data_IF_683389658935
#
_entry.id   IF_683389658935
#
_cell.length_a   1.000
_cell.length_b   1.000
_cell.length_c   1.000
_cell.angle_alpha   90.00
_cell.angle_beta   90.00
_cell.angle_gamma   90.00
#
_symmetry.space_group_name_H-M   'P 1'
#
loop_
_entity.id
_entity.type
_entity.pdbx_description
1 polymer ?
#
# COMPACT_ATOMS: atom_id res chain seq x y z
N UNK A 1 -25.55 -4.97 -0.81
CA UNK A 1 -25.28 -6.10 0.30
C UNK A 1 -25.38 -5.56 1.52
N UNK A 2 -25.48 -6.21 2.85
CA UNK A 2 -25.45 -6.22 4.13
C UNK A 2 -24.28 -6.46 4.83
N UNK A 3 -23.32 -5.49 5.65
CA UNK A 3 -22.35 -5.56 5.77
C UNK A 3 -21.66 -6.96 6.45
N UNK A 4 -22.89 -7.53 6.40
CA UNK A 4 -22.31 -8.69 7.42
C UNK A 4 -21.74 -10.19 6.47
N UNK A 5 -22.02 -9.99 5.12
CA UNK A 5 -21.93 -10.62 3.84
C UNK A 5 -19.99 -10.74 3.04
N UNK A 6 -19.72 -9.17 3.12
CA UNK A 6 -18.49 -9.24 2.34
C UNK A 6 -16.77 -9.77 3.35
N UNK A 7 -16.45 -10.73 2.23
CA UNK A 7 -15.39 -11.65 2.55
C UNK A 7 -14.32 -11.29 1.50
N UNK A 8 -13.06 -10.71 2.03
CA UNK A 8 -11.72 -10.94 0.89
C UNK A 8 -10.87 -11.80 1.07
N UNK A 9 -9.76 -11.90 0.40
CA UNK A 9 -8.61 -12.78 0.54
C UNK A 9 -7.61 -11.80 -0.14
N UNK A 10 -6.50 -11.60 0.42
CA UNK A 10 -5.32 -11.18 0.08
C UNK A 10 -4.06 -12.22 0.32
N UNK A 11 -2.63 -11.82 -0.03
CA UNK A 11 -1.87 -12.50 0.30
C UNK A 11 -0.76 -11.80 1.39
N UNK A 12 -0.59 -12.83 2.18
CA UNK A 12 0.71 -12.20 3.22
C UNK A 12 2.09 -12.79 2.87
N UNK A 13 2.99 -11.78 2.94
CA UNK A 13 4.35 -12.54 2.38
C UNK A 13 5.23 -12.16 3.57
N UNK A 14 5.78 -13.70 3.82
CA UNK A 14 6.76 -13.45 5.02
C UNK A 14 8.56 -13.31 4.34
N UNK A 15 9.02 -12.59 4.77
CA UNK A 15 10.51 -13.35 4.22
C UNK A 15 12.02 -13.51 4.76
N UNK A 16 12.02 -15.01 4.14
CA UNK A 16 12.97 -15.40 5.34
C UNK A 16 14.11 -15.07 5.81
N UNK A 17 14.96 -13.83 5.20
CA UNK A 17 16.23 -13.75 5.36
C UNK A 17 16.18 -12.19 5.61
N UNK A 18 16.14 -11.36 7.23
CA UNK A 18 15.95 -9.96 7.21
C UNK A 18 14.64 -9.24 6.71
N UNK A 19 14.44 -8.01 7.26
CA UNK A 19 13.27 -7.16 7.35
C UNK A 19 12.57 -7.30 6.02
N UNK A 20 11.41 -6.61 5.93
CA UNK A 20 10.64 -6.27 4.71
C UNK A 20 9.84 -4.92 4.67
N UNK A 21 10.64 -3.78 6.19
CA UNK A 21 10.43 -2.89 5.68
C UNK A 21 10.89 -2.02 6.31
N UNK A 22 11.04 -0.82 5.92
CA UNK A 22 11.68 0.37 5.52
C UNK A 22 13.09 0.30 6.79
N UNK A 23 14.44 1.04 6.57
CA UNK A 23 15.70 1.54 7.49
C UNK A 23 14.93 2.89 7.44
N UNK A 24 15.27 3.67 8.75
CA UNK A 24 14.77 5.02 8.55
C UNK A 24 16.07 5.83 9.88
N UNK A 25 16.87 6.37 8.92
CA UNK A 25 17.92 6.83 10.35
C UNK A 25 17.75 8.42 10.07
N UNK A 26 18.85 9.07 11.15
CA UNK A 26 19.21 10.60 11.36
C UNK A 26 20.72 10.66 10.93
N UNK A 27 20.19 11.31 9.44
CA UNK A 27 21.73 11.62 8.89
C UNK A 27 21.86 13.12 8.57
N UNK A 28 22.78 14.13 9.42
CA UNK A 28 22.71 15.47 9.26
C UNK A 28 21.49 16.35 9.15
N UNK A 29 20.89 15.78 10.52
CA UNK A 29 19.64 16.46 10.80
C UNK A 29 18.68 16.28 10.05
N UNK A 30 18.32 15.62 9.08
CA UNK A 30 17.75 14.74 8.18
C UNK A 30 17.39 13.17 8.21
N UNK A 31 16.26 13.04 7.89
CA UNK A 31 15.60 11.91 7.66
C UNK A 31 16.29 11.24 6.52
N UNK A 32 16.80 10.32 6.97
CA UNK A 32 17.38 9.10 5.31
C UNK A 32 15.94 7.74 5.27
N UNK A 33 15.87 7.76 4.15
CA UNK A 33 14.85 6.28 4.13
C UNK A 33 15.41 5.55 3.24
N UNK A 34 15.89 4.39 4.01
CA UNK A 34 16.64 3.11 3.11
C UNK A 34 14.96 1.55 3.11
N UNK A 35 15.22 1.81 1.43
CA UNK A 35 14.13 0.70 1.23
C UNK A 35 14.42 -0.17 0.74
N UNK A 36 16.09 -0.73 0.74
CA UNK A 36 16.92 -1.76 -0.01
C UNK A 36 16.31 -2.67 0.32
N UNK A 37 15.83 -2.90 1.96
CA UNK A 37 15.57 -4.01 2.14
C UNK A 37 13.67 -4.48 1.54
N UNK A 38 12.78 -3.27 1.20
CA UNK A 38 11.37 -3.95 1.11
C UNK A 38 11.26 -4.18 -0.23
N UNK A 39 12.00 -5.34 -0.82
CA UNK A 39 11.83 -6.45 -1.80
C UNK A 39 11.85 -8.17 -1.29
N UNK A 40 11.31 -8.94 -2.26
CA UNK A 40 10.38 -9.89 -1.81
C UNK A 40 11.52 -11.30 -2.63
N UNK A 41 12.37 -11.56 -1.96
CA UNK A 41 13.00 -12.34 -3.10
C UNK A 41 12.94 -13.86 -2.82
N UNK A 42 12.89 -13.50 -1.50
CA UNK A 42 12.78 -15.77 -0.37
C UNK A 42 12.04 -15.48 0.58
N UNK A 43 11.00 -16.30 0.56
CA UNK A 43 10.20 -16.32 1.97
C UNK A 43 9.33 -17.26 1.62
N UNK A 44 8.23 -17.08 2.29
CA UNK A 44 6.76 -17.37 1.72
C UNK A 44 5.46 -16.88 1.01
N UNK A 45 4.77 -17.50 0.59
CA UNK A 45 3.14 -16.47 0.49
C UNK A 45 2.27 -16.75 0.87
N UNK A 46 1.06 -16.37 1.92
CA UNK A 46 0.30 -17.26 2.28
C UNK A 46 -1.13 -16.63 2.02
N UNK A 47 -1.69 -17.68 2.29
CA UNK A 47 -3.84 -16.86 1.62
C UNK A 47 -4.23 -16.76 3.45
N UNK A 48 -4.45 -15.24 3.14
CA UNK A 48 -5.15 -14.69 4.63
C UNK A 48 -6.45 -14.31 3.96
N UNK A 49 -7.58 -15.01 4.84
CA UNK A 49 -9.44 -14.53 4.70
C UNK A 49 -9.17 -13.58 5.37
N UNK A 50 -10.14 -12.10 5.08
CA UNK A 50 -10.50 -11.06 5.81
C UNK A 50 -12.01 -11.45 5.87
N UNK A 51 -12.49 -11.67 7.39
CA UNK A 51 -13.67 -11.42 7.42
C UNK A 51 -14.47 -9.73 8.31
N UNK A 52 -13.54 -9.24 7.84
CA UNK A 52 -13.83 -7.49 7.88
C UNK A 52 -12.69 -6.79 7.93
N UNK A 53 -13.32 -5.25 7.12
CA UNK A 53 -12.26 -4.03 7.42
C UNK A 53 -11.56 -3.98 8.80
N UNK A 54 -12.76 -4.38 9.77
CA UNK A 54 -11.94 -4.12 11.20
C UNK A 54 -10.55 -5.15 11.39
N UNK A 55 -10.76 -6.77 10.93
CA UNK A 55 -10.00 -8.02 10.96
C UNK A 55 -8.84 -7.72 10.09
N UNK A 56 -8.90 -6.62 9.05
CA UNK A 56 -7.66 -6.48 7.96
C UNK A 56 -6.94 -5.18 8.45
N UNK A 57 -7.69 -4.88 9.22
CA UNK A 57 -7.31 -3.88 10.48
C UNK A 57 -6.09 -4.27 11.84
N UNK A 58 -6.52 -5.00 12.32
CA UNK A 58 -6.06 -6.14 13.20
C UNK A 58 -4.79 -6.89 12.79
N UNK A 59 -4.94 -7.06 11.74
CA UNK A 59 -4.19 -8.42 10.71
C UNK A 59 -2.76 -7.21 10.75
N UNK A 60 -2.72 -6.01 9.72
CA UNK A 60 -2.04 -5.37 9.45
C UNK A 60 -0.91 -4.68 10.89
N UNK A 61 -1.73 -4.27 12.07
CA UNK A 61 -0.43 -3.61 13.18
C UNK A 61 -0.41 -4.83 13.69
N UNK A 62 -0.57 -6.14 13.27
CA UNK A 62 0.26 -6.52 13.90
C UNK A 62 1.54 -7.76 13.21
N UNK A 63 1.83 -7.10 12.22
CA UNK A 63 2.52 -7.43 10.80
C UNK A 63 3.99 -7.67 11.99
N UNK A 64 5.02 -8.97 11.65
CA UNK A 64 6.35 -8.42 11.90
C UNK A 64 6.97 -7.92 10.68
N UNK A 65 8.54 -7.27 11.27
CA UNK A 65 9.12 -6.44 10.29
C UNK A 65 9.22 -6.98 8.80
N UNK A 66 9.39 -8.70 9.10
CA UNK A 66 9.69 -9.07 7.49
C UNK A 66 8.36 -9.74 7.19
N UNK A 67 7.78 -9.09 7.44
CA UNK A 67 5.93 -9.11 6.78
C UNK A 67 5.65 -7.98 5.62
N UNK A 68 4.83 -8.24 4.86
CA UNK A 68 4.27 -7.45 3.82
C UNK A 68 2.93 -8.37 3.28
N UNK A 69 2.37 -7.51 2.36
CA UNK A 69 0.96 -8.08 1.90
C UNK A 69 0.98 -7.51 0.33
N UNK A 70 -0.02 -8.10 -0.23
CA UNK A 70 -0.08 -7.87 -1.39
C UNK A 70 -1.75 -7.98 -1.56
N UNK A 71 -2.58 -7.11 -2.04
CA UNK A 71 -4.14 -7.53 -2.31
C UNK A 71 -4.53 -8.02 -3.63
N UNK A 72 -4.03 -8.64 -4.09
CA UNK A 72 -4.37 -10.22 -4.88
C UNK A 72 -4.14 -11.16 -4.21
N UNK A 73 -4.95 -12.17 -4.28
CA UNK A 73 -4.49 -13.71 -4.05
C UNK A 73 -4.16 -14.37 -5.12
N UNK A 74 -3.40 -15.73 -4.00
CA UNK A 74 -2.70 -16.33 -4.31
C UNK A 74 -3.68 -17.05 -6.11
N UNK A 75 -3.37 -17.36 -6.89
CA UNK A 75 -3.86 -18.06 -8.08
C UNK A 75 -4.24 -19.71 -7.91
N UNK A 76 -5.45 -19.73 -8.16
CA UNK A 76 -6.34 -21.05 -8.05
C UNK A 76 -4.98 -22.42 -8.30
N UNK A 77 -4.80 -23.57 -7.54
CA UNK A 77 -3.54 -24.50 -7.96
C UNK A 77 -2.56 -23.80 -7.21
N UNK A 78 -2.17 -22.92 -6.36
CA UNK A 78 -0.72 -22.09 -6.21
C UNK A 78 -1.03 -22.71 -4.36
N UNK A 79 -0.09 -23.56 -3.92
CA UNK A 79 0.01 -23.85 -2.70
C UNK A 79 -0.17 -22.54 -1.61
N UNK A 80 -1.09 -22.91 -0.46
CA UNK A 80 -0.72 -21.88 1.01
C UNK A 80 0.64 -22.22 1.14
N UNK A 81 1.23 -21.38 1.44
CA UNK A 81 2.51 -21.23 1.99
C UNK A 81 3.71 -21.43 1.06
N UNK A 82 2.98 -21.28 -0.57
CA UNK A 82 4.24 -21.17 -1.43
C UNK A 82 5.91 -20.93 -1.36
N UNK A 83 6.43 -21.16 -1.53
CA UNK A 83 7.96 -20.87 -1.64
C UNK A 83 8.18 -19.59 -2.52
N UNK A 84 8.56 -18.43 -2.40
CA UNK A 84 8.60 -17.29 -3.20
C UNK A 84 10.36 -16.97 -3.53
N UNK A 85 10.37 -16.87 -4.69
CA UNK A 85 12.04 -16.85 -5.57
C UNK A 85 11.52 -15.65 -6.60
N UNK A 86 12.75 -15.57 -7.17
CA UNK A 86 13.21 -14.06 -8.26
C UNK A 86 12.82 -14.65 -8.99
N UNK A 87 12.01 -14.10 -10.10
CA UNK A 87 11.20 -14.43 -11.55
C UNK A 87 12.36 -15.36 -12.12
N UNK A 88 13.52 -15.06 -12.86
CA UNK A 88 14.39 -15.86 -12.98
C UNK A 88 15.19 -17.00 -12.67
N UNK A 89 14.58 -17.34 -11.35
CA UNK A 89 14.74 -18.73 -10.39
C UNK A 89 13.94 -19.60 -10.55
N UNK A 90 12.73 -19.39 -11.21
CA UNK A 90 11.45 -20.43 -11.39
C UNK A 90 12.44 -21.55 -12.32
N UNK A 91 12.35 -22.56 -11.63
CA UNK A 91 12.71 -23.68 -12.85
C UNK A 91 11.42 -24.39 -12.74
N UNK A 92 11.18 -24.21 -14.10
CA UNK A 92 9.83 -24.47 -15.13
C UNK A 92 8.44 -24.45 -14.70
N UNK A 93 7.83 -24.38 -15.68
CA UNK A 93 6.33 -24.49 -15.31
C UNK A 93 5.62 -25.26 -14.56
N UNK A 94 4.82 -25.05 -13.28
CA UNK A 94 4.06 -25.89 -12.67
C UNK A 94 4.37 -26.59 -11.32
N UNK A 95 5.42 -26.00 -10.75
CA UNK A 95 5.03 -26.63 -9.26
C UNK A 95 4.72 -25.19 -8.57
N UNK A 96 3.37 -25.78 -7.91
CA UNK A 96 2.74 -25.19 -7.26
C UNK A 96 2.77 -24.19 -5.45
N UNK A 97 4.37 -25.63 -5.32
CA UNK A 97 4.59 -24.67 -3.93
C UNK A 97 5.40 -23.91 -4.44
N UNK A 98 6.11 -23.18 -5.43
CA UNK A 98 7.28 -22.28 -5.55
C UNK A 98 6.48 -21.23 -6.91
N UNK A 99 6.35 -20.06 -6.56
CA UNK A 99 6.02 -18.41 -7.09
C UNK A 99 7.25 -17.76 -7.37
N UNK A 100 6.88 -17.24 -8.32
CA UNK A 100 7.48 -15.41 -7.85
C UNK A 100 6.03 -14.44 -7.82
N UNK A 101 6.72 -13.44 -7.34
CA UNK A 101 5.69 -12.13 -7.08
C UNK A 101 5.18 -11.59 -8.35
N UNK A 102 4.33 -11.92 -8.75
CA UNK A 102 4.06 -11.74 -11.00
C UNK A 102 2.56 -11.51 -10.95
N UNK A 103 1.53 -11.12 -11.90
CA UNK A 103 0.51 -11.39 -12.28
C UNK A 103 0.02 -13.01 -12.73
N UNK A 104 0.94 -13.29 -12.88
CA UNK A 104 1.02 -14.97 -13.36
C UNK A 104 0.76 -15.79 -11.69
N UNK A 105 0.84 -15.51 -10.77
CA UNK A 105 0.65 -16.18 -9.45
C UNK A 105 -0.42 -15.63 -8.39
N UNK A 106 -0.28 -14.12 -8.57
CA UNK A 106 -1.16 -13.60 -7.79
C UNK A 106 -2.61 -12.30 -8.57
N UNK A 107 -3.53 -12.82 -8.43
CA UNK A 107 -4.51 -12.56 -9.07
C UNK A 107 -5.59 -11.90 -8.54
N UNK A 108 -6.39 -10.68 -8.75
CA UNK A 108 -7.91 -10.85 -8.74
C UNK A 108 -8.50 -11.43 -9.24
N UNK A 109 -9.96 -12.06 -8.64
CA UNK A 109 -10.67 -13.25 -9.16
C UNK A 109 -11.77 -12.08 -9.72
N UNK A 110 -12.88 -12.55 -11.06
CA UNK A 110 -13.97 -11.74 -11.43
C UNK A 110 -15.15 -12.43 -10.21
N UNK A 111 -16.00 -11.43 -9.73
CA UNK A 111 -17.26 -11.19 -8.85
C UNK A 111 -16.70 -11.53 -7.61
N UNK A 112 -15.26 -11.59 -7.24
CA UNK A 112 -14.95 -11.68 -5.69
C UNK A 112 -14.43 -10.65 -5.03
N UNK A 113 -15.19 -10.26 -3.72
CA UNK A 113 -15.00 -9.31 -3.07
C UNK A 113 -13.33 -9.05 -3.04
N UNK A 114 -12.54 -7.76 -2.70
CA UNK A 114 -11.31 -7.52 -2.41
C UNK A 114 -11.50 -6.09 -1.44
N UNK A 115 -9.96 -5.46 -1.19
CA UNK A 115 -9.77 -4.34 -0.68
C UNK A 115 -8.81 -3.60 -2.23
N UNK A 116 -9.11 -2.32 -1.95
CA UNK A 116 -8.37 -1.37 -3.14
C UNK A 116 -7.27 -0.29 -1.91
N UNK A 117 -5.99 0.23 -2.11
CA UNK A 117 -5.14 0.87 -1.71
C UNK A 117 -5.76 2.00 -2.29
N UNK A 118 -5.57 3.26 -1.76
CA UNK A 118 -5.48 4.38 -1.81
C UNK A 118 -4.90 5.10 -1.33
N UNK A 119 -3.23 4.80 -2.11
CA UNK A 119 -2.08 5.87 -1.60
C UNK A 119 -2.21 6.86 -2.10
N UNK A 120 -1.24 7.82 -1.12
CA UNK A 120 -1.27 9.26 -1.25
C UNK A 120 0.51 9.86 -0.86
N UNK A 121 1.14 10.00 -1.61
CA UNK A 121 1.90 10.61 -0.96
C UNK A 121 2.01 11.81 -1.61
N UNK A 122 2.10 13.12 -0.64
CA UNK A 122 2.75 14.33 -0.61
C UNK A 122 3.66 15.22 -1.59
N UNK A 123 4.71 14.17 -1.50
CA UNK A 123 6.28 14.18 -2.64
C UNK A 123 5.54 14.72 -4.10
N UNK A 124 6.04 16.03 -3.95
CA UNK A 124 6.23 16.74 -5.16
C UNK A 124 4.70 17.43 -5.32
N UNK A 125 3.87 17.62 -4.24
CA UNK A 125 2.89 17.84 -4.29
C UNK A 125 2.45 20.08 -4.03
N UNK A 126 2.15 20.70 -5.15
CA UNK A 126 1.45 21.96 -5.59
C UNK A 126 1.14 22.83 -3.51
N UNK A 127 1.81 23.71 -3.29
CA UNK A 127 0.72 24.31 -1.91
C UNK A 127 -0.27 24.59 -2.49
N UNK A 128 -0.98 25.26 -3.23
CA UNK A 128 -2.13 25.27 -3.48
C UNK A 128 -2.70 24.14 -3.59
N UNK A 129 -2.64 22.82 -4.22
CA UNK A 129 -3.46 21.68 -3.84
C UNK A 129 -3.62 21.16 -2.73
N UNK A 130 -2.30 21.29 -1.45
CA UNK A 130 -2.46 20.71 -0.04
C UNK A 130 -3.36 21.90 0.52
N UNK A 131 -3.67 23.09 -0.06
CA UNK A 131 -4.42 24.33 0.65
C UNK A 131 -5.96 23.99 0.36
N UNK A 132 -5.97 23.50 -0.84
CA UNK A 132 -7.19 22.88 -1.03
C UNK A 132 -7.80 21.54 -0.64
N UNK A 133 -6.54 20.71 -0.20
CA UNK A 133 -7.06 19.52 0.99
C UNK A 133 -7.60 20.04 2.51
N UNK A 134 -6.97 21.01 2.89
CA UNK A 134 -7.06 21.75 4.25
C UNK A 134 -8.36 22.54 3.94
N UNK A 135 -8.69 23.46 3.00
CA UNK A 135 -9.94 23.71 2.56
C UNK A 135 -11.18 22.68 2.68
N UNK A 136 -11.35 21.89 2.19
CA UNK A 136 -12.16 20.32 2.07
C UNK A 136 -12.33 19.61 3.47
N UNK A 137 -11.29 20.10 4.18
CA UNK A 137 -11.19 19.35 5.63
C UNK A 137 -10.17 18.01 5.91
N UNK A 138 -9.49 17.93 4.91
CA UNK A 138 -8.38 17.14 4.79
C UNK A 138 -8.76 16.21 3.94
N UNK A 139 -7.68 15.08 3.71
CA UNK A 139 -7.80 14.00 2.59
C UNK A 139 -8.66 13.64 2.54
N UNK A 140 -9.55 12.74 3.73
CA UNK A 140 -10.68 12.03 3.16
C UNK A 140 -11.52 12.94 2.78
N UNK A 141 -12.22 13.86 3.71
CA UNK A 141 -13.34 14.75 3.01
C UNK A 141 -12.95 15.34 1.41
N UNK A 142 -11.45 15.49 0.71
CA UNK A 142 -11.46 15.90 -0.23
C UNK A 142 -11.59 14.54 -1.48
N UNK A 143 -11.11 13.42 -1.10
CA UNK A 143 -11.49 12.01 -1.78
C UNK A 143 -13.29 12.04 -2.02
N UNK A 144 -13.76 12.36 -0.47
CA UNK A 144 -14.75 12.34 -0.73
C UNK A 144 -16.11 13.53 -1.31
N UNK A 145 -15.30 14.44 -1.55
CA UNK A 145 -15.44 15.85 -2.82
C UNK A 145 -15.25 15.21 -4.12
N UNK A 146 -14.38 13.90 -4.85
CA UNK A 146 -14.58 13.78 -5.70
C UNK A 146 -15.18 12.53 -6.14
N UNK A 147 -15.48 11.70 -5.08
CA UNK A 147 -16.27 10.78 -5.12
C UNK A 147 -17.37 10.60 -3.79
N UNK A 148 -18.64 11.22 -3.57
CA UNK A 148 -19.45 11.00 -2.48
C UNK A 148 -19.96 9.88 -2.08
N UNK A 149 -19.37 8.52 -2.51
CA UNK A 149 -20.06 7.36 -2.38
C UNK A 149 -19.05 7.10 -1.43
N UNK A 150 -17.90 7.37 -1.06
CA UNK A 150 -17.09 6.97 -0.34
C UNK A 150 -16.89 7.57 1.57
N UNK A 151 -18.16 8.36 1.67
CA UNK A 151 -18.62 8.87 2.69
C UNK A 151 -19.22 7.99 3.94
N UNK A 152 -19.72 6.57 3.39
CA UNK A 152 -20.46 5.71 3.74
C UNK A 152 -19.76 4.20 3.85
N UNK A 153 -18.43 4.54 3.32
CA UNK A 153 -17.70 3.28 2.96
C UNK A 153 -16.63 2.97 4.50
N UNK A 154 -16.72 1.39 4.89
CA UNK A 154 -15.83 1.54 6.06
C UNK A 154 -14.21 1.25 5.69
N UNK A 155 -13.34 2.27 6.29
CA UNK A 155 -11.90 2.18 5.50
C UNK A 155 -10.88 1.69 6.80
N UNK A 156 -9.60 1.22 6.49
CA UNK A 156 -8.29 1.21 6.95
C UNK A 156 -7.54 2.45 7.02
N UNK A 157 -7.18 3.90 7.63
CA UNK A 157 -6.55 4.64 7.59
C UNK A 157 -5.12 4.38 7.80
N UNK A 158 -3.66 4.67 7.45
CA UNK A 158 -2.70 4.53 8.21
C UNK A 158 -1.79 5.34 7.48
N UNK A 159 -1.34 6.28 8.76
CA UNK A 159 0.41 7.31 8.06
C UNK A 159 1.20 6.18 7.39
N UNK A 160 1.84 7.06 6.73
CA UNK A 160 3.13 6.26 6.43
C UNK A 160 3.83 5.99 7.25
N UNK A 161 4.65 4.78 7.17
CA UNK A 161 5.80 4.33 8.13
C UNK A 161 7.03 5.33 8.64
N UNK A 162 7.01 6.71 7.71
CA UNK A 162 8.24 7.25 8.24
C UNK A 162 7.66 8.81 8.79
N UNK A 163 5.84 8.65 9.42
CA UNK A 163 5.41 9.34 9.69
C UNK A 163 5.63 9.31 11.75
N UNK A 164 5.55 10.67 12.21
CA UNK A 164 5.88 10.21 13.80
C UNK A 164 6.87 10.51 14.16
N UNK A 165 8.02 9.86 13.61
CA UNK A 165 9.05 9.78 13.92
C UNK A 165 9.61 10.49 15.29
N UNK A 166 10.38 11.07 16.18
CA UNK A 166 10.62 11.64 17.11
C UNK A 166 12.57 10.75 17.18
N UNK A 167 13.15 12.23 17.58
CA UNK A 167 14.68 12.47 18.16
C UNK A 167 14.15 12.19 19.94
N UNK A 168 14.73 11.29 20.00
CA UNK A 168 14.50 10.89 21.52
C UNK A 168 15.54 11.63 23.02
N UNK A 169 16.55 12.16 21.95
CA UNK A 169 17.55 13.18 23.10
C UNK A 169 17.01 14.41 22.71
N UNK A 170 17.03 15.25 21.73
CA UNK A 170 16.21 16.43 21.30
C UNK A 170 14.64 16.71 21.64
N UNK A 171 13.62 15.67 21.80
CA UNK A 171 12.69 15.73 21.27
C UNK A 171 12.02 16.01 20.21
N UNK A 172 12.92 16.62 19.04
CA UNK A 172 12.10 17.21 17.86
C UNK A 172 11.39 16.07 17.06
N UNK A 173 10.40 16.30 16.69
CA UNK A 173 9.28 15.62 15.99
C UNK A 173 9.64 15.76 14.34
N UNK A 174 10.01 14.62 13.58
CA UNK A 174 9.73 14.74 12.06
C UNK A 174 8.67 14.36 11.69
N UNK A 175 7.78 15.67 11.05
CA UNK A 175 6.19 15.45 10.34
C UNK A 175 5.94 14.14 9.30
N UNK A 176 7.95 13.57 8.55
CA UNK A 176 7.66 12.56 8.03
C UNK A 176 6.75 13.17 6.08
N UNK A 177 6.83 12.35 5.46
CA UNK A 177 6.33 12.87 4.04
C UNK A 177 4.61 13.10 4.28
N UNK A 178 4.34 12.72 5.26
CA UNK A 178 2.58 13.11 5.58
C UNK A 178 1.52 12.27 4.91
N UNK A 179 1.95 11.00 4.06
CA UNK A 179 1.27 10.07 3.28
C UNK A 179 0.84 9.22 3.64
N UNK A 180 -0.27 8.85 3.25
CA UNK A 180 -1.61 8.03 4.01
C UNK A 180 -1.96 7.14 3.09
N UNK A 181 -1.62 5.79 3.59
CA UNK A 181 -2.73 4.14 3.17
C UNK A 181 -3.73 4.27 3.51
N UNK A 182 -4.92 4.55 2.70
CA UNK A 182 -6.45 4.20 2.92
C UNK A 182 -6.71 3.12 1.92
N UNK A 183 -7.59 2.06 2.53
CA UNK A 183 -7.74 1.15 2.32
C UNK A 183 -9.25 0.96 2.54
N UNK A 184 -10.04 0.63 1.42
CA UNK A 184 -11.56 0.20 1.45
C UNK A 184 -11.73 -1.12 0.61
N UNK A 185 -13.07 -1.72 1.25
CA UNK A 185 -13.56 -2.73 0.61
C UNK A 185 -14.22 -2.08 -0.54
N UNK A 186 -14.04 -3.30 -1.60
CA UNK A 186 -14.97 -3.50 -2.86
C UNK A 186 -15.22 -4.73 -3.18
N UNK A 187 -16.46 -4.63 -3.93
CA UNK A 187 -17.57 -5.62 -4.40
C UNK A 187 -16.83 -6.96 -5.36
N UNK A 188 -16.07 -6.15 -5.99
CA UNK A 188 -14.99 -7.00 -7.50
C UNK A 188 -14.15 -6.60 -6.92
N UNK A 189 -12.85 -7.31 -7.03
CA UNK A 189 -11.57 -7.29 -6.98
C UNK A 189 -11.11 -6.88 -8.09
N UNK A 190 -11.46 -7.34 -9.49
CA UNK A 190 -11.30 -7.20 -10.90
C UNK A 190 -11.18 -6.10 -11.19
N UNK A 191 -12.37 -4.89 -10.38
CA UNK A 191 -12.27 -3.74 -10.94
C UNK A 191 -11.70 -2.31 -10.54
N UNK A 192 -10.50 -2.82 -9.58
CA UNK A 192 -9.55 -2.35 -8.86
C UNK A 192 -9.12 -1.24 -9.70
N UNK A 193 -8.30 -1.80 -11.05
CA UNK A 193 -7.36 -1.32 -11.68
C UNK A 193 -8.03 -0.11 -12.36
N UNK A 194 -9.24 -0.19 -13.31
CA UNK A 194 -10.44 0.49 -13.75
C UNK A 194 -10.87 1.62 -12.58
N UNK A 195 -10.94 1.05 -11.76
CA UNK A 195 -11.78 1.94 -10.48
C UNK A 195 -10.47 3.24 -9.66
N UNK A 196 -9.55 3.29 -10.07
CA UNK A 196 -8.40 3.45 -9.59
C UNK A 196 -8.13 4.43 -10.89
N UNK A 197 -7.82 4.03 -11.82
CA UNK A 197 -7.96 4.65 -13.45
C UNK A 197 -8.76 6.17 -13.18
N UNK A 198 -9.95 6.00 -13.40
CA UNK A 198 -11.32 6.66 -13.30
C UNK A 198 -11.41 7.41 -12.34
N UNK A 199 -10.83 6.84 -11.00
CA UNK A 199 -10.56 7.87 -9.96
C UNK A 199 -9.33 8.97 -10.02
N UNK A 200 -8.28 8.34 -10.35
CA UNK A 200 -7.10 9.53 -10.65
C UNK A 200 -7.82 10.45 -11.92
N UNK A 201 -8.49 10.13 -12.68
CA UNK A 201 -8.98 11.13 -14.26
C UNK A 201 -9.99 12.11 -13.51
N UNK A 202 -10.52 11.46 -12.24
CA UNK A 202 -11.52 12.08 -11.30
C UNK A 202 -11.26 13.28 -10.74
N UNK A 203 -10.27 12.87 -9.89
CA UNK A 203 -9.47 14.02 -9.02
C UNK A 203 -8.91 14.81 -9.75
N UNK A 204 -8.45 14.78 -11.42
CA UNK A 204 -7.42 15.68 -12.19
C UNK A 204 -8.96 16.67 -12.83
N UNK A 205 -10.12 16.27 -12.88
CA UNK A 205 -11.27 16.72 -12.86
C UNK A 205 -11.62 17.89 -11.78
N UNK A 206 -11.51 17.26 -10.79
CA UNK A 206 -11.79 18.35 -9.52
C UNK A 206 -10.74 18.88 -8.88
N UNK A 207 -9.73 19.55 -9.93
CA UNK A 207 -8.40 20.34 -9.70
C UNK A 207 -7.55 19.83 -8.72
N UNK A 208 -7.52 18.43 -8.30
CA UNK A 208 -6.47 17.63 -7.53
C UNK A 208 -5.86 16.81 -8.09
N UNK A 209 -5.02 17.25 -9.42
CA UNK A 209 -4.17 16.71 -10.08
C UNK A 209 -2.96 17.58 -10.26
N UNK A 210 -1.92 16.95 -10.26
CA UNK A 210 -0.35 17.64 -10.59
C UNK A 210 0.01 17.22 -11.42
N UNK A 211 1.12 17.57 -12.59
CA UNK A 211 2.62 17.19 -12.93
C UNK A 211 3.55 17.20 -12.41
N UNK A 212 4.39 16.39 -12.00
CA UNK A 212 6.20 16.32 -11.63
C UNK A 212 6.77 15.64 -12.94
N UNK A 213 8.15 16.29 -12.79
CA UNK A 213 9.28 15.48 -13.22
C UNK A 213 9.96 14.46 -12.72
N UNK A 214 10.12 13.07 -13.06
CA UNK A 214 10.76 12.82 -12.21
C UNK A 214 12.61 12.27 -12.71
N UNK A 215 13.48 12.08 -11.85
CA UNK A 215 14.97 12.46 -11.60
C UNK A 215 15.52 11.62 -12.98
N UNK A 216 14.76 10.68 -13.97
CA UNK A 216 14.98 10.40 -15.09
C UNK A 216 14.51 11.40 -16.09
N UNK A 217 13.98 12.57 -15.96
CA UNK A 217 13.12 13.43 -16.74
C UNK A 217 11.80 13.06 -17.41
N UNK A 218 11.57 12.20 -16.86
CA UNK A 218 9.95 11.28 -17.58
C UNK A 218 9.14 12.25 -16.66
N UNK A 219 7.83 12.75 -17.46
CA UNK A 219 6.55 13.55 -17.03
C UNK A 219 5.58 11.99 -16.21
N UNK A 220 5.28 12.72 -14.95
CA UNK A 220 4.51 11.65 -13.91
C UNK A 220 3.32 12.85 -14.00
N UNK A 221 1.94 12.28 -14.03
CA UNK A 221 1.04 12.48 -13.96
C UNK A 221 0.55 12.15 -12.13
N UNK A 222 0.27 12.73 -11.36
CA UNK A 222 -0.39 12.42 -9.60
C UNK A 222 -1.47 13.18 -9.26
N UNK A 223 -1.98 12.88 -8.58
CA UNK A 223 -3.21 13.10 -8.16
C UNK A 223 -3.24 12.31 -6.43
N UNK A 224 -4.47 12.46 -6.03
CA UNK A 224 -5.41 12.36 -4.68
C UNK A 224 -4.98 10.78 -4.39
N UNK A 225 -4.66 9.61 -5.76
CA UNK A 225 -4.39 8.34 -5.41
C UNK A 225 -3.65 8.55 -6.80
N UNK A 226 -2.77 7.10 -6.63
CA UNK A 226 -1.55 6.54 -7.14
C UNK A 226 -2.50 5.12 -7.55
N UNK A 227 -2.69 5.45 -9.25
CA UNK A 227 -3.72 4.30 -10.03
C UNK A 227 -2.33 3.27 -10.10
N UNK A 228 -1.19 3.28 -10.04
CA UNK A 228 -0.33 2.06 -10.08
C UNK A 228 -0.86 1.10 -8.58
N UNK A 229 -1.51 1.48 -7.65
CA UNK A 229 -1.59 0.37 -6.65
C UNK A 229 -2.67 -0.46 -7.29
N UNK A 230 -3.90 -0.46 -8.68
CA UNK A 230 -4.33 -1.40 -8.76
C UNK A 230 -3.66 -2.68 -9.37
N UNK A 231 -2.61 -2.85 -9.38
CA UNK A 231 -2.13 -4.46 -9.52
C UNK A 231 -1.66 -5.56 -8.56
N UNK A 232 -2.31 -6.59 -8.66
CA UNK A 232 -2.49 -7.78 -7.22
C UNK A 232 -1.35 -7.94 -6.76
N UNK A 233 -0.35 -8.13 -8.02
CA UNK A 233 1.15 -8.50 -7.22
C UNK A 233 1.71 -7.07 -6.15
N UNK A 234 1.21 -6.04 -6.24
CA UNK A 234 1.79 -5.11 -5.28
C UNK A 234 2.06 -5.03 -4.28
N UNK A 235 3.22 -5.17 -3.33
CA UNK A 235 3.51 -5.45 -2.01
C UNK A 235 3.35 -4.22 -1.44
N UNK A 236 2.92 -4.15 -0.09
CA UNK A 236 2.24 -3.39 0.51
C UNK A 236 2.78 -2.92 1.97
N UNK A 237 3.31 -2.13 2.22
CA UNK A 237 4.57 -2.26 3.17
C UNK A 237 4.19 -1.46 4.51
N UNK A 238 3.59 -2.31 5.57
CA UNK A 238 2.75 -1.89 7.02
C UNK A 238 3.42 -1.99 8.37
N UNK A 239 4.22 -2.85 8.33
CA UNK A 239 5.32 -3.51 9.40
C UNK A 239 5.80 -2.24 9.85
N UNK A 240 6.12 -2.37 11.09
CA UNK A 240 6.75 -0.55 11.92
C UNK A 240 8.66 -1.12 11.11
N UNK A 241 8.58 0.13 10.89
CA UNK A 241 9.69 0.49 10.17
C UNK A 241 11.06 0.43 11.42
N UNK A 242 12.18 -0.18 11.18
CA UNK A 242 13.55 -0.61 12.01
C UNK A 242 14.20 1.13 11.98
N UNK A 243 13.55 1.91 13.03
CA UNK A 243 14.56 3.22 13.05
C UNK A 243 15.73 3.04 13.82
N UNK A 244 16.93 3.97 13.12
CA UNK A 244 18.25 3.59 14.25
C UNK A 244 18.37 5.15 14.87
N UNK A 245 19.27 4.76 16.47
CA UNK A 245 19.43 6.28 17.14
C UNK A 245 19.46 7.20 16.89
N UNK A 246 18.96 8.30 17.09
CA UNK A 246 18.38 8.62 18.32
C UNK A 246 17.00 8.48 18.33
N UNK A 247 16.25 7.76 16.43
CA UNK A 247 15.00 8.01 16.28
C UNK A 247 14.47 7.36 16.69
N UNK A 248 13.21 7.18 17.43
CA UNK A 248 12.06 6.58 17.65
C UNK A 248 10.65 7.09 16.71
N UNK A 249 9.86 5.48 16.82
CA UNK A 249 8.81 5.72 15.96
C UNK A 249 7.21 5.99 17.32
#
# INVERSE_FOLDING_TARGET
MAPSEWRAEITVFEKSNGPLTKHIALCDGKIVNDSSACFMANGVARRVKIESVAAFAGLINNFASNQAYALGRLKNGVSDGARVVRRGKLNGAGDPSVIARTKEYLVFNDGEPGLVLLDIDFKGMPEATKRRIEECGGLWSALCEVLPALKTVARVERASTSSGLRNRETGEVFPGSGGCHTVIPVVDATDIPRFLADFHDRCWLHGFGWGMVSAAGAFLERSLVDKSCGSPERLIFEATPIVGPPLVA
#
